data_IF_160105828396
#
_entry.id   IF_160105828396
#
_cell.length_a   1.000
_cell.length_b   1.000
_cell.length_c   1.000
_cell.angle_alpha   90.00
_cell.angle_beta   90.00
_cell.angle_gamma   90.00
#
_symmetry.space_group_name_H-M   'P 1'
#
loop_
_entity.id
_entity.type
_entity.pdbx_description
1 polymer ?
#
# COMPACT_ATOMS: atom_id res chain seq x y z
N UNK A 1 -19.85 0.19 -1.33
CA UNK A 1 -18.68 -0.07 -0.34
C UNK A 1 -17.65 0.95 -0.15
N UNK A 2 -16.82 0.92 0.95
CA UNK A 2 -15.78 2.66 0.52
C UNK A 2 -14.30 1.79 0.37
N UNK A 3 -13.81 2.70 -0.25
CA UNK A 3 -12.54 2.00 -0.91
C UNK A 3 -11.74 2.51 0.40
N UNK A 4 -10.41 2.04 1.32
CA UNK A 4 -9.14 2.41 1.88
C UNK A 4 -7.89 1.96 1.38
N UNK A 5 -7.80 2.99 0.99
CA UNK A 5 -5.88 3.12 0.65
C UNK A 5 -5.05 2.59 2.23
N UNK A 6 -4.28 1.37 2.27
CA UNK A 6 -3.35 1.28 3.72
C UNK A 6 -1.98 1.28 2.99
N UNK A 7 -1.12 1.87 3.03
CA UNK A 7 0.14 2.54 2.80
C UNK A 7 1.43 2.18 3.76
N UNK A 8 2.99 2.26 2.86
CA UNK A 8 3.57 2.70 4.00
C UNK A 8 4.81 3.00 2.88
N UNK A 9 5.71 4.17 3.85
CA UNK A 9 6.41 4.88 3.02
C UNK A 9 8.15 3.51 2.81
N UNK A 10 8.57 4.16 1.58
CA UNK A 10 9.88 3.49 1.36
C UNK A 10 10.91 3.34 2.45
N UNK A 11 11.84 2.25 2.86
CA UNK A 11 12.36 2.30 4.33
C UNK A 11 11.64 2.31 5.55
N UNK A 12 10.55 2.36 5.28
CA UNK A 12 9.95 1.99 6.87
C UNK A 12 10.01 0.32 7.06
N UNK A 13 9.93 -0.31 6.01
CA UNK A 13 10.16 -1.93 6.31
C UNK A 13 11.78 -2.06 6.00
N UNK A 14 12.13 -1.87 7.69
CA UNK A 14 13.75 -2.05 7.83
C UNK A 14 13.69 -3.91 8.32
N UNK A 15 13.54 -5.07 7.43
CA UNK A 15 13.87 -6.02 7.62
C UNK A 15 15.09 -6.50 7.38
N UNK A 16 15.65 -7.70 7.75
CA UNK A 16 16.75 -8.41 7.79
C UNK A 16 16.68 -9.55 6.38
N UNK A 17 17.58 -9.52 5.20
CA UNK A 17 17.47 -10.57 4.47
C UNK A 17 17.03 -12.21 4.64
N UNK A 18 17.36 -12.35 6.35
CA UNK A 18 16.64 -13.17 6.60
C UNK A 18 15.64 -13.75 7.77
N UNK A 19 15.24 -12.63 7.38
CA UNK A 19 13.72 -12.50 8.03
C UNK A 19 12.66 -12.27 6.90
N UNK A 20 13.32 -12.05 6.04
CA UNK A 20 12.36 -11.30 4.20
C UNK A 20 11.08 -12.54 4.16
N UNK A 21 12.11 -14.03 4.67
CA UNK A 21 10.55 -15.03 3.91
C UNK A 21 9.53 -15.06 4.88
N UNK A 22 9.87 -14.93 6.05
CA UNK A 22 8.74 -14.83 7.53
C UNK A 22 7.96 -13.99 7.24
N UNK A 23 8.08 -12.74 6.72
CA UNK A 23 7.35 -11.34 6.26
C UNK A 23 6.73 -11.95 5.35
N UNK A 24 7.59 -12.39 4.09
CA UNK A 24 6.53 -12.64 2.80
C UNK A 24 5.50 -13.41 2.92
N UNK A 25 5.41 -14.46 3.86
CA UNK A 25 4.70 -15.78 4.65
C UNK A 25 3.83 -14.83 5.07
N UNK A 26 3.78 -13.73 6.28
CA UNK A 26 3.03 -12.99 7.03
C UNK A 26 1.87 -12.42 5.90
N UNK A 27 2.79 -11.69 5.11
CA UNK A 27 1.79 -10.85 4.31
C UNK A 27 0.97 -11.26 3.35
N UNK A 28 1.63 -12.35 2.62
CA UNK A 28 0.59 -13.42 1.78
C UNK A 28 -0.65 -13.77 2.60
N UNK A 29 -0.23 -14.77 3.95
CA UNK A 29 -1.22 -14.82 4.56
C UNK A 29 -2.34 -13.80 5.05
N UNK A 30 -2.22 -12.68 5.56
CA UNK A 30 -3.35 -11.78 5.37
C UNK A 30 -3.84 -11.53 4.09
N UNK A 31 -2.97 -11.36 3.00
CA UNK A 31 -3.46 -10.89 2.12
C UNK A 31 -4.40 -12.31 1.50
N UNK A 32 -4.61 -13.53 1.56
CA UNK A 32 -5.06 -14.98 1.35
C UNK A 32 -6.65 -14.10 1.74
N UNK A 33 -6.74 -14.20 3.46
CA UNK A 33 -7.75 -13.88 4.34
C UNK A 33 -8.40 -12.27 4.02
N UNK A 34 -7.70 -11.62 3.10
CA UNK A 34 -8.48 -10.51 2.78
C UNK A 34 -9.44 -11.21 1.23
N UNK A 35 -8.53 -11.68 0.78
CA UNK A 35 -9.16 -12.12 -0.63
C UNK A 35 -10.41 -12.77 -0.10
N UNK A 36 -10.09 -14.07 0.92
CA UNK A 36 -11.13 -14.96 1.05
C UNK A 36 -12.65 -14.38 1.63
N UNK A 37 -12.44 -13.17 2.51
CA UNK A 37 -13.13 -12.26 3.29
C UNK A 37 -13.88 -11.15 2.44
N UNK A 38 -13.65 -11.28 0.50
CA UNK A 38 -14.04 -10.86 0.08
C UNK A 38 -14.07 -8.85 -0.46
N UNK A 39 -13.16 -8.99 0.55
CA UNK A 39 -12.77 -7.40 0.62
C UNK A 39 -11.14 -6.55 0.23
N UNK A 40 -10.47 -8.09 -0.24
CA UNK A 40 -9.76 -7.38 -1.29
C UNK A 40 -9.78 -6.68 -2.47
N UNK A 41 -9.37 -5.66 -2.78
CA UNK A 41 -9.48 -4.83 -4.46
C UNK A 41 -8.03 -5.46 -4.99
N UNK A 42 -6.64 -4.37 -4.48
CA UNK A 42 -5.41 -4.93 -4.63
C UNK A 42 -4.28 -4.49 -3.98
N UNK A 43 -3.18 -4.83 -4.53
CA UNK A 43 -1.93 -4.29 -3.34
C UNK A 43 -0.55 -4.95 -3.83
N UNK A 44 0.42 -4.77 -3.07
CA UNK A 44 1.74 -5.05 -2.91
C UNK A 44 3.21 -3.92 -2.89
N UNK A 45 4.24 -4.30 -2.89
CA UNK A 45 5.12 -3.78 -2.89
C UNK A 45 5.55 -3.28 -3.73
N UNK A 46 5.89 -2.04 -3.96
CA UNK A 46 6.49 -1.35 -4.89
C UNK A 46 7.99 -1.39 -5.34
N UNK A 47 8.50 -1.51 -6.26
CA UNK A 47 10.45 -1.13 -6.78
C UNK A 47 10.63 -0.10 -6.14
N UNK A 48 12.25 -0.05 -5.70
CA UNK A 48 12.84 1.06 -5.09
C UNK A 48 12.68 2.21 -6.09
N UNK A 49 12.29 3.62 -5.55
CA UNK A 49 12.39 4.95 -6.37
C UNK A 49 13.37 5.32 -7.36
N UNK A 50 14.15 4.30 -7.52
CA UNK A 50 15.38 4.79 -8.91
C UNK A 50 14.45 3.96 -10.18
N UNK A 51 13.41 3.08 -10.23
CA UNK A 51 13.24 2.72 -11.18
C UNK A 51 11.75 3.75 -11.40
N UNK A 52 11.42 4.94 -11.06
CA UNK A 52 10.12 5.57 -11.02
C UNK A 52 10.58 6.44 -12.53
N UNK A 53 9.12 7.19 -13.06
CA UNK A 53 9.26 8.44 -13.56
C UNK A 53 8.03 8.75 -14.15
N UNK A 54 8.33 10.11 -13.71
CA UNK A 54 7.31 11.05 -13.78
C UNK A 54 6.66 11.51 -15.09
N UNK A 55 5.29 11.92 -15.02
CA UNK A 55 4.79 11.86 -16.82
C UNK A 55 4.16 13.74 -16.34
N UNK A 56 4.84 14.61 -16.79
CA UNK A 56 4.37 16.03 -16.72
C UNK A 56 3.60 16.07 -17.70
N UNK A 57 2.64 17.57 -17.19
CA UNK A 57 0.93 17.58 -17.93
C UNK A 57 1.39 17.64 -19.98
N UNK A 58 2.46 18.19 -19.83
CA UNK A 58 2.85 17.78 -21.77
C UNK A 58 2.93 16.43 -22.51
N UNK A 59 3.41 15.85 -21.40
CA UNK A 59 3.41 14.43 -21.49
C UNK A 59 5.09 13.65 -21.84
N UNK A 60 6.00 15.16 -21.02
CA UNK A 60 7.37 14.98 -20.96
C UNK A 60 7.55 13.53 -19.95
N UNK A 61 8.29 12.55 -19.91
CA UNK A 61 8.48 11.62 -19.01
C UNK A 61 10.38 12.12 -18.52
N UNK A 62 10.44 12.16 -17.48
CA UNK A 62 11.34 11.86 -16.70
C UNK A 62 11.71 10.84 -15.49
N UNK A 63 12.71 10.26 -16.16
CA UNK A 63 13.49 9.25 -15.16
C UNK A 63 14.12 9.74 -14.05
N UNK A 64 13.80 10.33 -12.89
CA UNK A 64 14.60 10.92 -11.64
C UNK A 64 13.25 10.70 -10.49
N UNK A 65 13.59 10.52 -9.08
CA UNK A 65 12.87 11.57 -8.14
C UNK A 65 13.22 12.66 -8.05
N UNK A 66 11.95 13.35 -8.13
CA UNK A 66 11.73 15.01 -7.65
C UNK A 66 12.75 14.85 -6.49
N UNK A 67 13.60 15.92 -6.46
CA UNK A 67 14.43 16.48 -5.58
C UNK A 67 13.86 15.94 -3.41
N UNK A 68 15.40 16.14 -2.98
CA UNK A 68 14.89 16.08 -1.80
C UNK A 68 14.19 16.39 -1.05
N UNK A 69 13.88 15.56 0.23
CA UNK A 69 12.18 15.49 0.86
C UNK A 69 10.77 15.56 -0.11
N UNK A 70 10.90 14.52 -0.79
CA UNK A 70 9.49 13.78 -1.22
C UNK A 70 9.88 12.29 -0.57
N UNK A 71 8.67 12.11 -0.39
CA UNK A 71 8.36 10.73 0.11
C UNK A 71 7.53 10.10 -0.87
N UNK A 72 8.01 8.43 -0.49
CA UNK A 72 7.41 7.79 -1.94
C UNK A 72 6.68 6.43 -1.20
N UNK A 73 6.27 5.85 -1.61
CA UNK A 73 5.44 4.65 -0.85
C UNK A 73 6.17 3.72 -1.08
N UNK A 74 6.33 2.80 -0.40
CA UNK A 74 7.38 1.62 -0.20
C UNK A 74 6.45 0.16 -0.98
N UNK A 75 4.90 0.68 -0.56
CA UNK A 75 4.16 -0.29 -1.03
C UNK A 75 2.36 -0.40 -0.19
N UNK A 76 1.56 -0.79 -0.79
CA UNK A 76 0.09 -0.08 -0.84
C UNK A 76 -0.77 -1.92 -0.68
N UNK A 77 -1.92 -1.21 -0.15
CA UNK A 77 -3.01 -2.50 -0.29
C UNK A 77 -4.24 -1.36 -0.59
N UNK A 78 -5.30 -1.83 -1.46
CA UNK A 78 -6.47 -1.22 -1.52
C UNK A 78 -7.59 -2.19 -1.23
N UNK A 79 -8.82 -2.17 0.11
CA UNK A 79 -9.45 -2.81 0.58
C UNK A 79 -11.06 -1.87 0.03
N UNK A 80 -12.07 -2.73 0.21
CA UNK A 80 -13.30 -2.93 0.10
C UNK A 80 -14.45 -2.68 1.24
N UNK A 81 -14.52 -1.72 1.92
CA UNK A 81 -15.20 -2.15 3.22
C UNK A 81 -16.23 -1.52 3.75
N UNK A 82 -17.53 -1.63 4.73
CA UNK A 82 -18.39 -0.64 4.69
C UNK A 82 -18.15 0.25 5.80
N UNK A 83 -17.15 0.63 6.42
CA UNK A 83 -16.28 0.74 7.22
C UNK A 83 -15.10 1.87 7.61
N UNK A 84 -14.46 2.30 8.23
CA UNK A 84 -13.15 2.95 8.82
C UNK A 84 -12.67 2.08 9.54
N UNK A 85 -13.50 1.45 10.47
CA UNK A 85 -13.37 0.83 11.46
C UNK A 85 -12.49 -0.86 10.81
N UNK A 86 -13.43 -1.39 9.90
CA UNK A 86 -13.01 -2.44 9.28
C UNK A 86 -11.99 -2.67 8.21
N UNK A 87 -11.43 -1.12 8.13
CA UNK A 87 -10.42 -0.81 6.84
C UNK A 87 -9.00 -0.72 8.45
N UNK A 88 -9.62 -0.20 9.29
CA UNK A 88 -8.23 -0.21 10.83
C UNK A 88 -7.88 -1.63 11.00
N UNK A 89 -9.14 -2.43 10.99
CA UNK A 89 -8.75 -3.59 11.26
C UNK A 89 -7.94 -4.35 10.18
N UNK A 90 -8.12 -4.58 9.16
CA UNK A 90 -7.25 -4.70 8.17
C UNK A 90 -5.80 -4.37 7.88
N UNK A 91 -5.67 -3.55 8.01
CA UNK A 91 -4.57 -2.14 8.36
C UNK A 91 -3.57 -2.60 9.80
N UNK A 92 -4.21 -3.34 10.42
CA UNK A 92 -4.01 -3.48 11.84
C UNK A 92 -2.51 -5.05 11.67
N UNK A 93 -3.64 -6.19 10.75
CA UNK A 93 -3.24 -7.29 10.22
C UNK A 93 -1.77 -7.29 9.53
N UNK A 94 -2.18 -6.07 8.21
CA UNK A 94 -0.80 -5.86 7.53
C UNK A 94 0.03 -5.29 8.29
N UNK A 95 -0.28 -4.60 9.12
CA UNK A 95 0.96 -4.01 9.88
C UNK A 95 1.55 -4.63 10.45
N UNK A 96 1.21 -5.31 11.07
CA UNK A 96 2.00 -6.91 11.91
C UNK A 96 2.84 -7.52 11.03
N UNK A 97 1.75 -8.04 9.67
CA UNK A 97 2.79 -8.35 8.76
C UNK A 97 3.29 -7.95 8.23
N UNK A 98 3.80 -6.81 7.82
CA UNK A 98 4.35 -6.11 7.43
C UNK A 98 6.12 -5.53 8.33
N UNK A 99 5.32 -5.75 9.22
CA UNK A 99 6.82 -5.65 10.69
C UNK A 99 6.61 -3.93 10.33
N UNK A 100 6.01 -2.76 9.97
CA UNK A 100 6.07 -1.41 9.70
C UNK A 100 4.26 -1.18 9.95
N UNK A 101 4.69 0.57 10.38
CA UNK A 101 3.07 0.66 10.60
C UNK A 101 2.80 1.34 9.08
N UNK A 102 1.29 1.26 9.06
CA UNK A 102 0.56 1.87 7.95
C UNK A 102 -0.29 2.65 8.28
N UNK A 103 -0.42 4.06 7.14
CA UNK A 103 -1.19 4.84 7.20
C UNK A 103 -2.62 4.19 6.49
N UNK A 104 -4.06 4.55 6.83
CA UNK A 104 -4.88 4.29 6.39
C UNK A 104 -5.71 5.67 5.71
N UNK A 105 -5.95 6.19 4.49
CA UNK A 105 -7.13 7.12 4.18
C UNK A 105 -7.41 6.35 3.29
N UNK A 106 -9.02 7.04 3.09
CA UNK A 106 -10.42 7.13 2.61
C UNK A 106 -10.18 7.42 0.89
N UNK A 107 -10.58 6.59 0.22
CA UNK A 107 -10.79 6.91 -1.29
C UNK A 107 -12.17 8.39 -0.89
N UNK A 108 -12.09 9.18 -1.85
CA UNK A 108 -13.02 10.25 -2.57
C UNK A 108 -13.97 9.34 -3.12
N UNK A 109 -15.22 9.39 -2.85
CA UNK A 109 -16.51 8.74 -3.83
C UNK A 109 -16.18 8.66 -5.54
N UNK A 110 -16.04 7.49 -6.06
CA UNK A 110 -15.71 7.31 -7.27
C UNK A 110 -17.21 8.45 -8.08
N UNK A 111 -16.39 8.35 -9.66
CA UNK A 111 -17.58 9.39 -10.19
C UNK A 111 -18.62 8.70 -10.72
N UNK A 112 -19.24 7.68 -10.75
CA UNK A 112 -20.54 7.32 -11.05
C UNK A 112 -21.10 7.33 -9.63
N UNK A 113 -20.67 7.46 -8.35
CA UNK A 113 -21.39 7.86 -6.90
C UNK A 113 -21.38 9.10 -6.81
N UNK A 114 -21.50 10.39 -7.92
CA UNK A 114 -21.73 11.45 -7.92
C UNK A 114 -23.09 11.70 -8.35
#
# INVERSE_FOLDING_TARGET
MTKYLISFDEGTMRISEEDLPAVTEASVTVVRAAMDAGVWVFGGGLTPRQGTSVVATDGTVTDAPPAAGKQYLGGFSIVDVPTREEALEWAAKIAVACRCAQEVREFMPEPDDL
#
